data_IF_874344184182
#
_entry.id   IF_874344184182
#
_cell.length_a   1.000
_cell.length_b   1.000
_cell.length_c   1.000
_cell.angle_alpha   90.00
_cell.angle_beta   90.00
_cell.angle_gamma   90.00
#
_symmetry.space_group_name_H-M   'P 1'
#
loop_
_entity.id
_entity.type
_entity.pdbx_description
1 polymer ?
#
# COMPACT_ATOMS: atom_id res chain seq x y z
N UNK A 1 10.80 -32.24 -66.20
CA UNK A 1 11.88 -31.65 -65.41
C UNK A 1 11.55 -30.44 -64.60
N UNK A 2 11.75 -30.29 -63.10
CA UNK A 2 12.28 -29.11 -62.52
C UNK A 2 11.53 -28.23 -63.06
N UNK A 3 10.64 -27.82 -61.83
CA UNK A 3 10.72 -27.16 -60.71
C UNK A 3 10.37 -25.67 -61.05
N UNK A 4 9.04 -24.61 -60.18
CA UNK A 4 9.43 -23.34 -60.52
C UNK A 4 8.50 -23.29 -59.13
N UNK A 5 9.09 -23.91 -58.08
CA UNK A 5 8.85 -23.41 -56.31
C UNK A 5 7.75 -22.23 -56.40
N UNK A 6 6.21 -22.55 -56.29
CA UNK A 6 4.84 -21.83 -55.40
C UNK A 6 5.82 -21.64 -54.43
N UNK A 7 6.30 -20.13 -54.13
CA UNK A 7 6.37 -19.82 -52.81
C UNK A 7 5.02 -19.94 -52.00
N UNK A 8 5.60 -21.01 -51.06
CA UNK A 8 4.46 -20.94 -50.03
C UNK A 8 4.90 -19.54 -48.76
N UNK A 9 4.08 -18.79 -48.77
CA UNK A 9 4.73 -17.32 -48.13
C UNK A 9 3.99 -17.94 -46.91
N UNK A 10 4.73 -18.13 -45.93
CA UNK A 10 4.72 -18.46 -44.45
C UNK A 10 4.51 -17.05 -44.60
N UNK A 11 2.93 -16.72 -44.13
CA UNK A 11 2.38 -15.13 -43.38
C UNK A 11 3.15 -15.31 -42.16
N UNK A 12 4.12 -14.18 -41.76
CA UNK A 12 5.24 -14.63 -40.80
C UNK A 12 3.81 -14.14 -39.68
N UNK A 13 4.80 -15.89 -38.65
CA UNK A 13 3.42 -16.17 -37.49
C UNK A 13 3.72 -14.81 -36.26
N UNK A 14 3.00 -13.49 -36.74
CA UNK A 14 2.66 -12.69 -35.48
C UNK A 14 2.10 -13.64 -34.74
N UNK A 15 2.98 -14.16 -33.47
CA UNK A 15 2.05 -14.62 -32.38
C UNK A 15 0.89 -13.16 -32.12
N UNK A 16 -0.42 -14.10 -32.77
CA UNK A 16 -1.78 -13.03 -32.39
C UNK A 16 -1.82 -12.76 -30.82
N UNK A 17 -1.25 -11.42 -29.91
CA UNK A 17 -1.86 -11.30 -28.40
C UNK A 17 -3.09 -11.70 -28.23
N UNK A 18 -3.24 -13.07 -28.32
CA UNK A 18 -4.82 -13.57 -27.99
C UNK A 18 -5.33 -12.81 -26.19
N UNK A 19 -5.98 -11.91 -26.51
CA UNK A 19 -6.63 -11.43 -25.36
C UNK A 19 -6.77 -12.34 -24.27
N UNK A 20 -6.46 -11.99 -22.54
CA UNK A 20 -6.45 -13.28 -21.75
C UNK A 20 -7.71 -12.87 -21.31
N UNK A 21 -8.89 -11.98 -21.22
CA UNK A 21 -10.38 -11.82 -20.25
C UNK A 21 -11.07 -11.14 -21.60
N UNK A 22 -12.19 -11.88 -21.53
CA UNK A 22 -12.93 -11.58 -22.46
C UNK A 22 -14.25 -10.63 -21.13
N UNK A 23 -14.68 -9.65 -22.28
CA UNK A 23 -15.50 -8.39 -21.61
C UNK A 23 -16.91 -8.84 -21.61
N UNK A 24 -17.91 -8.48 -20.43
CA UNK A 24 -19.52 -9.23 -20.58
C UNK A 24 -20.12 -9.04 -21.88
N UNK A 25 -20.07 -8.43 -22.87
CA UNK A 25 -20.36 -8.08 -24.24
C UNK A 25 -20.38 -9.07 -24.72
N UNK A 26 -18.83 -9.57 -24.73
CA UNK A 26 -18.33 -10.05 -25.92
C UNK A 26 -18.59 -11.64 -25.75
N UNK A 27 -18.46 -12.36 -24.00
CA UNK A 27 -19.41 -13.25 -23.80
C UNK A 27 -20.84 -13.72 -24.14
N UNK A 28 -21.50 -12.42 -24.20
CA UNK A 28 -23.36 -12.10 -24.71
C UNK A 28 -23.11 -12.88 -26.34
N UNK A 29 -21.99 -12.28 -27.35
CA UNK A 29 -21.86 -12.45 -28.36
C UNK A 29 -21.13 -13.68 -28.82
N UNK A 30 -20.49 -14.84 -27.87
CA UNK A 30 -19.57 -16.48 -27.67
C UNK A 30 -21.58 -16.97 -27.92
N UNK A 31 -21.93 -16.37 -27.05
CA UNK A 31 -23.61 -17.56 -26.75
C UNK A 31 -24.16 -17.32 -27.91
N UNK A 32 -24.78 -15.97 -28.30
CA UNK A 32 -25.87 -15.77 -29.35
C UNK A 32 -25.04 -16.77 -30.41
N UNK A 33 -23.77 -16.51 -30.84
CA UNK A 33 -23.10 -16.99 -32.16
C UNK A 33 -22.86 -18.84 -32.03
N UNK A 34 -22.66 -19.24 -30.84
CA UNK A 34 -22.78 -20.51 -30.67
C UNK A 34 -24.07 -21.45 -30.19
N UNK A 35 -25.35 -20.68 -30.30
CA UNK A 35 -26.64 -20.72 -30.75
C UNK A 35 -27.17 -20.58 -32.18
N UNK A 36 -26.22 -20.04 -32.74
CA UNK A 36 -26.42 -19.81 -34.43
C UNK A 36 -25.63 -20.52 -35.17
N UNK A 37 -25.11 -22.16 -34.28
CA UNK A 37 -24.59 -23.29 -34.45
C UNK A 37 -22.76 -22.81 -34.90
N UNK A 38 -22.52 -21.44 -34.92
CA UNK A 38 -21.02 -21.32 -35.05
C UNK A 38 -20.14 -22.25 -34.19
N UNK A 39 -19.20 -22.82 -34.73
CA UNK A 39 -17.71 -23.44 -33.97
C UNK A 39 -17.40 -22.27 -32.99
N UNK A 40 -16.67 -23.18 -32.53
CA UNK A 40 -15.52 -22.12 -31.25
C UNK A 40 -14.80 -21.53 -31.92
N UNK A 41 -13.94 -22.22 -33.24
CA UNK A 41 -13.01 -21.69 -34.03
C UNK A 41 -13.29 -20.47 -34.73
N UNK A 42 -14.16 -20.08 -35.47
CA UNK A 42 -14.82 -19.40 -36.14
C UNK A 42 -15.67 -18.09 -35.03
N UNK A 43 -15.75 -18.07 -33.72
CA UNK A 43 -16.35 -17.24 -32.94
C UNK A 43 -14.60 -16.94 -32.37
N UNK A 44 -13.84 -17.62 -32.40
CA UNK A 44 -12.65 -16.77 -31.78
C UNK A 44 -11.90 -16.27 -32.64
N UNK A 45 -12.15 -16.94 -34.02
CA UNK A 45 -11.71 -15.66 -35.35
C UNK A 45 -12.21 -14.49 -35.14
N UNK A 46 -13.81 -14.30 -35.18
CA UNK A 46 -14.20 -12.94 -34.84
C UNK A 46 -14.15 -12.33 -33.71
N UNK A 47 -14.00 -12.69 -32.20
CA UNK A 47 -13.39 -12.09 -31.01
C UNK A 47 -12.15 -11.73 -30.91
N UNK A 48 -11.50 -12.28 -31.98
CA UNK A 48 -9.89 -12.21 -31.89
C UNK A 48 -9.10 -12.75 -30.51
N UNK A 49 -10.26 -14.11 -30.16
CA UNK A 49 -9.72 -15.23 -28.53
C UNK A 49 -9.30 -16.09 -29.04
N UNK A 50 -8.66 -16.66 -28.61
CA UNK A 50 -8.45 -18.62 -28.57
C UNK A 50 -9.43 -19.00 -28.82
N UNK A 51 -9.60 -20.25 -29.40
CA UNK A 51 -10.74 -20.93 -29.27
C UNK A 51 -10.94 -21.86 -28.52
N UNK A 52 -9.82 -21.96 -27.70
CA UNK A 52 -9.81 -22.48 -26.32
C UNK A 52 -10.46 -21.64 -25.18
N UNK A 53 -10.40 -20.43 -25.79
CA UNK A 53 -10.96 -19.41 -24.48
C UNK A 53 -12.63 -19.22 -24.53
N UNK A 54 -13.27 -19.17 -25.57
CA UNK A 54 -14.40 -19.75 -26.15
C UNK A 54 -15.03 -21.22 -25.57
N UNK A 55 -14.03 -22.09 -25.55
CA UNK A 55 -14.43 -23.95 -25.57
C UNK A 55 -14.78 -23.41 -23.72
N UNK A 56 -13.74 -23.13 -23.07
CA UNK A 56 -13.84 -22.82 -22.02
C UNK A 56 -15.47 -22.27 -21.43
N UNK A 57 -15.13 -21.01 -22.08
CA UNK A 57 -16.54 -20.30 -21.39
C UNK A 57 -17.56 -21.12 -22.29
N UNK A 58 -17.72 -21.25 -22.79
CA UNK A 58 -19.31 -22.23 -23.18
C UNK A 58 -19.39 -23.48 -22.43
N UNK A 59 -18.22 -23.77 -22.55
CA UNK A 59 -18.22 -25.23 -20.85
C UNK A 59 -18.80 -25.00 -19.75
N UNK A 60 -18.40 -23.54 -19.37
CA UNK A 60 -18.70 -22.74 -18.06
C UNK A 60 -20.20 -22.31 -17.92
N UNK A 61 -20.42 -22.21 -19.10
CA UNK A 61 -21.90 -21.31 -19.40
C UNK A 61 -23.38 -22.63 -19.55
N UNK A 62 -22.45 -23.40 -19.53
CA UNK A 62 -23.45 -25.04 -20.06
C UNK A 62 -23.43 -25.10 -18.45
N UNK A 63 -22.54 -24.93 -17.63
CA UNK A 63 -22.68 -25.85 -16.22
C UNK A 63 -23.24 -25.34 -15.27
N UNK A 64 -23.16 -23.66 -15.51
CA UNK A 64 -23.92 -22.45 -14.79
C UNK A 64 -24.84 -21.93 -15.07
N UNK A 65 -25.04 -21.45 -16.58
CA UNK A 65 -25.90 -20.81 -16.92
C UNK A 65 -25.81 -19.04 -16.90
N UNK A 66 -24.42 -18.86 -16.25
CA UNK A 66 -24.14 -17.47 -16.50
C UNK A 66 -22.73 -17.13 -17.32
N UNK A 67 -23.27 -16.15 -17.21
CA UNK A 67 -22.50 -15.21 -18.16
C UNK A 67 -21.12 -14.75 -17.65
N UNK A 68 -21.48 -14.55 -15.70
CA UNK A 68 -20.39 -14.02 -15.26
C UNK A 68 -19.01 -14.81 -15.58
N UNK A 69 -18.11 -14.01 -15.10
CA UNK A 69 -16.51 -14.69 -14.74
C UNK A 69 -16.94 -15.62 -12.99
N UNK A 70 -16.13 -16.72 -13.47
CA UNK A 70 -16.02 -17.70 -12.30
C UNK A 70 -15.24 -16.72 -11.53
N UNK A 71 -15.83 -16.19 -10.05
CA UNK A 71 -14.93 -15.75 -9.56
C UNK A 71 -14.08 -16.65 -8.98
N UNK A 72 -12.61 -15.67 -8.66
CA UNK A 72 -10.98 -16.76 -8.47
C UNK A 72 -11.67 -17.04 -7.16
N UNK A 73 -11.45 -18.19 -6.35
CA UNK A 73 -11.70 -18.88 -5.42
C UNK A 73 -10.34 -18.31 -4.55
N UNK A 74 -10.61 -17.10 -3.60
CA UNK A 74 -9.62 -17.07 -2.94
C UNK A 74 -9.47 -17.91 -1.26
N UNK A 75 -8.24 -18.54 -0.86
CA UNK A 75 -8.18 -19.46 -0.04
C UNK A 75 -8.53 -18.76 1.17
N UNK A 76 -9.80 -20.05 1.64
CA UNK A 76 -10.58 -19.57 2.92
C UNK A 76 -8.79 -18.51 4.10
N UNK A 77 -10.31 -17.13 4.49
CA UNK A 77 -9.38 -17.08 5.62
C UNK A 77 -8.79 -17.81 6.69
N UNK A 78 -7.71 -17.38 7.02
CA UNK A 78 -6.30 -18.11 8.05
C UNK A 78 -7.79 -17.66 9.81
N UNK A 79 -8.38 -16.85 10.11
CA UNK A 79 -9.21 -16.07 10.78
C UNK A 79 -10.81 -16.46 10.49
N UNK A 80 -11.31 -17.43 11.15
CA UNK A 80 -13.16 -17.60 10.75
C UNK A 80 -13.63 -16.63 11.63
N UNK A 81 -14.79 -16.04 11.19
CA UNK A 81 -15.96 -14.98 11.67
C UNK A 81 -15.99 -15.31 13.55
N UNK A 82 -16.12 -16.58 13.91
CA UNK A 82 -16.05 -16.51 14.92
C UNK A 82 -14.79 -16.93 16.26
N UNK A 83 -13.43 -16.34 15.62
CA UNK A 83 -12.48 -16.65 15.85
C UNK A 83 -12.30 -15.03 16.15
N UNK A 84 -12.60 -14.47 14.98
CA UNK A 84 -12.82 -12.68 14.96
C UNK A 84 -13.88 -12.34 16.61
N UNK A 85 -15.43 -13.19 16.33
CA UNK A 85 -16.04 -12.62 17.46
C UNK A 85 -14.89 -12.95 18.76
N UNK A 86 -14.78 -14.33 19.05
CA UNK A 86 -14.26 -14.09 20.36
C UNK A 86 -12.62 -12.95 20.52
N UNK A 87 -12.15 -12.80 19.16
CA UNK A 87 -11.30 -11.63 19.39
C UNK A 87 -11.53 -10.57 19.90
N UNK A 88 -12.96 -9.66 18.89
CA UNK A 88 -13.44 -9.06 19.67
C UNK A 88 -13.79 -8.65 21.50
N UNK A 89 -14.48 -9.84 21.60
CA UNK A 89 -15.14 -10.13 23.11
C UNK A 89 -13.88 -9.69 23.99
N UNK A 90 -12.82 -10.37 23.94
CA UNK A 90 -11.52 -10.52 24.53
C UNK A 90 -10.81 -8.90 25.11
N UNK A 91 -10.96 -8.11 23.34
CA UNK A 91 -10.72 -6.71 23.66
C UNK A 91 -11.70 -5.80 24.20
N UNK A 92 -12.96 -6.42 24.17
CA UNK A 92 -13.94 -5.22 24.74
C UNK A 92 -14.05 -5.24 26.25
N UNK A 93 -13.73 -6.73 27.11
CA UNK A 93 -13.14 -6.81 28.36
C UNK A 93 -11.98 -6.16 28.78
N UNK A 94 -10.48 -6.51 27.74
CA UNK A 94 -9.37 -6.12 28.03
C UNK A 94 -8.73 -4.97 27.10
N UNK A 95 -8.87 -3.49 27.34
CA UNK A 95 -8.96 -2.83 25.97
C UNK A 95 -7.31 -2.93 25.88
N UNK A 96 -6.40 -3.56 26.57
CA UNK A 96 -4.94 -3.75 26.69
C UNK A 96 -4.30 -5.14 25.90
N UNK A 97 -5.49 -6.13 25.62
CA UNK A 97 -5.49 -6.86 25.08
C UNK A 97 -4.34 -6.83 24.23
N UNK A 98 -3.41 -7.99 23.51
CA UNK A 98 -2.16 -7.94 22.46
C UNK A 98 -2.43 -8.88 21.87
N UNK A 99 -1.88 -8.98 20.73
CA UNK A 99 -1.88 -9.64 19.49
C UNK A 99 -1.09 -11.08 19.67
N UNK A 100 -0.23 -10.94 20.39
CA UNK A 100 0.54 -12.08 20.75
C UNK A 100 -0.42 -13.27 21.61
N UNK A 101 -0.84 -12.28 22.63
CA UNK A 101 -1.88 -13.16 23.73
C UNK A 101 -3.16 -13.43 22.79
N UNK A 102 -3.58 -12.78 22.12
CA UNK A 102 -4.51 -13.25 20.77
C UNK A 102 -3.93 -14.66 19.84
N UNK A 103 -3.12 -14.76 19.39
CA UNK A 103 -2.51 -15.62 19.12
C UNK A 103 -2.16 -17.09 19.86
N UNK A 104 -2.19 -16.72 21.17
CA UNK A 104 -2.01 -18.02 22.22
C UNK A 104 -3.75 -18.77 22.57
N UNK A 105 -4.31 -17.78 22.58
CA UNK A 105 -5.43 -18.13 22.92
C UNK A 105 -6.59 -18.44 21.80
N UNK A 106 -6.43 -18.11 20.42
CA UNK A 106 -6.73 -19.06 19.14
C UNK A 106 -6.27 -20.06 18.98
N UNK A 107 -5.11 -20.45 19.34
CA UNK A 107 -4.48 -21.61 19.57
C UNK A 107 -5.24 -22.48 20.54
N UNK A 108 -5.27 -21.63 21.73
CA UNK A 108 -5.80 -22.99 22.48
C UNK A 108 -7.69 -23.40 22.56
N UNK A 109 -7.65 -22.25 22.13
CA UNK A 109 -9.87 -22.07 21.50
C UNK A 109 -9.77 -23.16 20.82
N UNK A 110 -9.29 -22.89 19.15
CA UNK A 110 -9.59 -23.50 17.72
C UNK A 110 -8.45 -24.22 17.74
N UNK A 111 -7.17 -24.83 18.31
CA UNK A 111 -6.12 -25.32 17.58
C UNK A 111 -5.49 -25.11 16.83
N UNK A 112 -5.76 -23.53 16.53
CA UNK A 112 -5.10 -22.61 14.84
C UNK A 112 -3.61 -21.97 15.71
N UNK A 113 -2.84 -22.23 14.50
CA UNK A 113 -1.42 -21.62 14.88
C UNK A 113 -1.23 -20.29 13.84
N UNK A 114 -2.03 -19.30 14.81
CA UNK A 114 -1.88 -18.26 14.06
C UNK A 114 -0.69 -17.22 13.67
N UNK A 115 -0.47 -16.50 13.04
CA UNK A 115 0.89 -15.36 13.42
C UNK A 115 0.39 -14.08 13.94
N UNK A 116 1.20 -13.31 15.17
CA UNK A 116 0.46 -12.48 15.87
C UNK A 116 0.09 -11.46 15.01
N UNK A 117 0.45 -10.90 13.90
CA UNK A 117 0.33 -9.67 12.83
C UNK A 117 -1.04 -10.40 12.12
N UNK A 118 -1.32 -11.38 12.17
CA UNK A 118 -2.63 -11.87 11.61
C UNK A 118 -3.88 -11.45 12.45
N UNK A 119 -3.22 -11.67 13.40
CA UNK A 119 -4.27 -10.96 14.88
C UNK A 119 -4.54 -9.82 14.85
N UNK A 120 -3.05 -9.48 14.81
CA UNK A 120 -2.96 -7.55 14.47
C UNK A 120 -3.86 -6.85 13.71
N UNK A 121 -4.10 -7.85 12.59
CA UNK A 121 -4.53 -7.21 11.21
C UNK A 121 -6.11 -7.39 11.39
N UNK A 122 -6.85 -8.05 12.12
CA UNK A 122 -7.97 -8.68 12.63
C UNK A 122 -8.27 -7.60 13.35
N UNK A 123 -7.77 -7.37 14.85
CA UNK A 123 -8.31 -6.18 15.34
C UNK A 123 -8.33 -5.12 15.11
N UNK A 124 -7.23 -4.68 13.67
CA UNK A 124 -7.25 -3.09 12.80
C UNK A 124 -8.82 -3.05 11.90
N UNK A 125 -9.19 -4.12 11.53
CA UNK A 125 -10.63 -4.38 10.90
C UNK A 125 -11.51 -4.17 11.70
N UNK A 126 -11.48 -4.74 13.27
CA UNK A 126 -12.57 -4.87 13.95
C UNK A 126 -12.55 -3.42 14.39
N UNK A 127 -11.75 -2.87 15.14
CA UNK A 127 -11.36 -1.37 15.02
C UNK A 127 -12.45 -0.34 13.90
N UNK A 128 -11.81 -0.65 13.17
CA UNK A 128 -12.53 -0.18 11.50
C UNK A 128 -13.97 -0.19 11.08
N UNK A 129 -14.28 -1.42 11.81
CA UNK A 129 -16.04 -1.56 11.80
C UNK A 129 -16.58 -0.67 12.67
N UNK A 130 -16.24 -0.35 14.20
CA UNK A 130 -16.42 0.08 15.24
C UNK A 130 -17.39 1.40 14.51
N UNK A 131 -15.99 2.10 14.12
CA UNK A 131 -15.97 3.61 13.41
C UNK A 131 -17.12 4.08 12.87
N UNK A 132 -17.48 3.14 12.01
CA UNK A 132 -19.07 3.02 10.63
C UNK A 132 -20.20 3.14 11.45
N UNK A 133 -20.11 2.17 12.96
CA UNK A 133 -21.63 1.80 13.44
C UNK A 133 -21.88 3.12 14.14
N UNK A 134 -21.51 4.07 14.54
CA UNK A 134 -21.65 5.30 15.49
C UNK A 134 -22.67 6.30 15.25
N UNK A 135 -22.57 6.58 13.50
CA UNK A 135 -22.84 7.35 13.06
C UNK A 135 -24.46 7.55 12.19
N UNK A 136 -25.19 7.24 12.89
CA UNK A 136 -27.10 7.79 11.95
C UNK A 136 -27.43 8.26 12.71
N UNK A 137 -27.34 9.24 13.84
CA UNK A 137 -27.99 10.54 13.87
C UNK A 137 -27.17 12.09 14.06
N UNK A 138 -26.27 11.96 13.93
CA UNK A 138 -25.35 13.48 13.72
C UNK A 138 -24.51 13.33 12.36
N UNK A 139 -24.44 14.20 11.31
CA UNK A 139 -23.66 14.60 10.19
C UNK A 139 -22.18 14.39 10.51
N UNK A 140 -21.15 13.75 10.61
CA UNK A 140 -19.81 13.67 11.02
C UNK A 140 -19.87 14.66 9.54
N UNK A 141 -19.56 15.36 9.48
CA UNK A 141 -18.35 15.99 8.32
C UNK A 141 -17.46 15.03 8.32
N UNK A 142 -17.03 14.16 7.31
CA UNK A 142 -15.84 14.02 7.09
C UNK A 142 -14.61 14.43 7.02
N UNK A 143 -14.18 14.75 7.89
CA UNK A 143 -12.29 15.31 7.31
C UNK A 143 -11.59 14.12 7.11
N UNK A 144 -12.19 13.65 5.65
CA UNK A 144 -11.02 13.30 4.81
C UNK A 144 -10.06 14.03 4.71
N UNK A 145 -9.15 13.80 5.68
CA UNK A 145 -7.69 14.04 5.18
C UNK A 145 -7.11 13.59 4.13
N UNK A 146 -7.03 14.17 2.47
CA UNK A 146 -7.28 13.83 1.29
C UNK A 146 -5.48 12.95 1.78
N UNK A 147 -6.16 11.65 0.95
CA UNK A 147 -5.31 10.07 1.00
C UNK A 147 -4.21 10.90 0.14
N UNK A 148 -2.89 11.13 1.25
CA UNK A 148 -1.46 11.55 0.28
C UNK A 148 -1.25 10.78 -0.62
N UNK A 149 -1.64 11.60 -1.68
CA UNK A 149 -1.18 11.09 -3.30
C UNK A 149 0.04 10.16 -2.77
N UNK A 150 -0.50 9.00 -3.43
CA UNK A 150 0.93 7.90 -3.41
C UNK A 150 2.16 8.33 -4.56
N UNK A 151 3.44 9.61 -3.75
CA UNK A 151 4.18 10.05 -4.66
C UNK A 151 4.35 8.91 -5.91
N UNK A 152 4.06 9.11 -7.18
CA UNK A 152 4.53 8.72 -8.36
C UNK A 152 5.91 9.06 -8.23
N UNK A 153 6.62 8.02 -8.29
CA UNK A 153 8.24 8.15 -8.75
C UNK A 153 8.20 8.61 -10.07
N UNK A 154 7.57 9.98 -10.42
CA UNK A 154 8.12 10.50 -11.65
C UNK A 154 9.78 11.09 -11.63
N UNK A 155 10.25 9.87 -12.36
CA UNK A 155 11.59 10.39 -12.39
C UNK A 155 12.06 11.52 -11.97
N UNK A 156 13.30 12.28 -11.39
CA UNK A 156 14.22 12.64 -11.66
C UNK A 156 14.93 13.03 -10.06
N UNK A 157 16.22 12.01 -10.17
CA UNK A 157 17.44 12.11 -9.68
C UNK A 157 17.63 13.51 -9.68
N UNK A 158 17.30 14.55 -8.83
CA UNK A 158 18.18 15.39 -9.21
C UNK A 158 18.80 15.07 -7.95
N UNK A 159 20.49 15.54 -7.86
CA UNK A 159 21.19 14.75 -7.19
C UNK A 159 21.43 15.89 -5.83
N UNK A 160 21.01 15.26 -4.87
CA UNK A 160 21.09 16.29 -3.33
C UNK A 160 22.76 16.41 -3.61
N UNK A 161 22.96 17.91 -3.68
CA UNK A 161 23.90 18.45 -3.25
C UNK A 161 24.99 18.10 -1.64
N UNK A 162 25.32 17.55 -1.85
CA UNK A 162 26.43 17.24 -0.48
C UNK A 162 26.66 18.70 -0.14
N UNK A 163 26.21 19.46 0.73
CA UNK A 163 26.19 20.30 1.33
C UNK A 163 27.43 20.48 2.17
N UNK A 164 29.10 21.13 2.36
CA UNK A 164 29.91 21.29 3.04
C UNK A 164 29.30 21.49 4.53
N UNK A 165 30.19 20.88 5.57
CA UNK A 165 30.15 21.74 6.70
C UNK A 165 30.19 23.23 7.04
N UNK A 166 31.05 24.06 6.58
CA UNK A 166 30.84 25.28 6.19
C UNK A 166 29.18 26.11 5.93
N UNK A 167 28.97 25.28 4.77
CA UNK A 167 27.47 25.55 4.45
C UNK A 167 26.11 25.53 5.63
N UNK A 168 26.34 23.98 5.70
CA UNK A 168 25.37 23.92 6.62
C UNK A 168 25.79 24.63 8.45
N UNK A 169 26.97 25.04 8.48
CA UNK A 169 26.41 26.24 9.59
C UNK A 169 26.63 27.71 8.73
N UNK A 170 26.48 28.06 7.55
CA UNK A 170 26.02 29.62 7.24
C UNK A 170 24.56 29.22 7.12
N UNK A 171 24.12 28.23 6.63
CA UNK A 171 22.18 27.82 6.82
C UNK A 171 22.27 28.35 7.71
N UNK A 172 22.49 27.77 9.20
CA UNK A 172 22.03 27.71 10.81
C UNK A 172 21.79 29.07 11.15
N UNK A 173 23.35 30.10 10.52
CA UNK A 173 23.31 31.44 10.92
C UNK A 173 22.36 32.23 10.76
N UNK A 174 22.45 31.85 9.71
CA UNK A 174 21.37 32.84 8.70
C UNK A 174 20.08 32.94 8.98
N UNK A 175 19.63 31.78 9.50
CA UNK A 175 18.32 31.38 10.31
C UNK A 175 17.76 32.28 11.22
N UNK A 176 19.31 31.90 12.54
CA UNK A 176 19.25 32.40 13.71
C UNK A 176 19.26 33.97 13.49
N UNK A 177 19.86 34.22 12.28
CA UNK A 177 19.95 36.01 12.20
C UNK A 177 18.00 36.10 11.33
N UNK A 178 17.36 35.63 11.39
CA UNK A 178 15.50 35.43 11.28
C UNK A 178 15.59 35.36 9.56
N UNK A 179 16.42 35.65 9.12
CA UNK A 179 16.30 35.35 7.44
C UNK A 179 15.36 34.42 7.12
N UNK A 180 13.89 33.80 5.68
CA UNK A 180 13.12 33.55 6.09
C UNK A 180 14.13 31.90 4.87
N UNK A 181 13.44 30.91 5.24
CA UNK A 181 14.27 29.43 4.92
C UNK A 181 13.86 29.63 3.42
N UNK A 182 13.00 30.17 2.56
CA UNK A 182 12.99 30.43 1.26
C UNK A 182 14.10 31.43 0.43
N UNK A 183 14.26 32.05 1.43
CA UNK A 183 15.68 33.22 0.86
C UNK A 183 17.19 32.56 1.11
N UNK A 184 17.48 31.27 2.38
CA UNK A 184 18.47 30.76 2.46
C UNK A 184 18.45 29.75 1.07
N UNK A 185 17.45 28.70 0.64
CA UNK A 185 17.32 27.85 -0.05
C UNK A 185 17.61 28.69 -1.64
N UNK A 186 17.73 30.20 -1.79
CA UNK A 186 18.22 30.84 -2.66
C UNK A 186 19.30 31.02 -2.88
N UNK A 187 19.73 31.31 -1.37
CA UNK A 187 21.68 31.98 -1.13
C UNK A 187 22.54 30.67 -1.61
N UNK A 188 22.14 29.34 -1.35
CA UNK A 188 22.65 28.58 -1.24
C UNK A 188 22.52 27.46 -2.32
N UNK A 189 21.65 27.88 -3.30
CA UNK A 189 21.55 27.25 -4.75
C UNK A 189 20.54 25.77 -3.87
N UNK A 190 20.25 25.62 -3.03
CA UNK A 190 19.80 24.15 -2.64
C UNK A 190 17.82 23.97 -2.27
N UNK A 191 17.53 23.08 -2.52
CA UNK A 191 15.78 22.55 -2.01
C UNK A 191 15.81 23.34 -0.63
N UNK A 192 14.53 24.08 -0.32
CA UNK A 192 14.01 24.24 1.04
C UNK A 192 14.11 22.90 1.81
N UNK A 193 13.82 21.73 1.00
CA UNK A 193 13.56 20.54 1.83
C UNK A 193 15.14 20.33 2.54
N UNK A 194 16.05 20.78 2.03
CA UNK A 194 17.46 20.42 2.41
C UNK A 194 17.66 21.51 2.93
N UNK A 195 17.06 22.77 3.59
CA UNK A 195 17.34 23.89 4.38
C UNK A 195 16.98 23.20 5.65
N UNK A 196 15.76 22.99 5.27
CA UNK A 196 14.85 22.37 6.94
C UNK A 196 15.92 20.74 7.30
N UNK A 197 16.15 19.90 6.39
CA UNK A 197 17.05 19.18 6.93
C UNK A 197 18.29 19.37 7.95
N UNK A 198 18.70 20.46 7.64
CA UNK A 198 20.19 20.50 7.74
C UNK A 198 19.80 21.29 9.40
N UNK A 199 18.75 22.41 9.72
CA UNK A 199 18.00 22.65 10.60
C UNK A 199 17.99 21.99 11.45
N UNK A 200 16.95 20.67 11.50
CA UNK A 200 16.46 19.50 11.97
C UNK A 200 17.38 18.75 12.56
N UNK A 201 18.77 18.48 11.80
CA UNK A 201 20.36 17.61 11.94
C UNK A 201 20.63 19.02 13.13
N UNK A 202 21.36 19.74 13.27
CA UNK A 202 22.00 20.92 14.17
C UNK A 202 20.78 20.70 15.48
N UNK A 203 19.75 21.04 15.45
CA UNK A 203 18.63 20.71 16.44
C UNK A 203 18.74 19.99 17.48
N UNK A 204 18.66 18.61 16.71
CA UNK A 204 18.98 16.78 17.32
C UNK A 204 20.51 17.16 17.88
N UNK A 205 21.51 17.84 17.20
CA UNK A 205 22.76 17.79 17.36
C UNK A 205 23.35 18.80 19.27
N UNK A 206 22.20 19.46 19.27
CA UNK A 206 22.51 20.78 20.56
C UNK A 206 21.31 19.64 21.79
N UNK A 207 20.46 19.13 21.17
CA UNK A 207 19.35 18.91 22.08
C UNK A 207 20.39 17.40 22.64
N UNK A 208 21.03 16.68 21.69
CA UNK A 208 22.05 15.62 22.18
C UNK A 208 23.07 15.73 23.06
N UNK A 209 23.86 17.15 22.71
CA UNK A 209 24.94 17.50 23.50
C UNK A 209 23.97 18.66 25.01
N UNK A 210 23.20 18.77 25.19
CA UNK A 210 22.93 19.04 26.49
C UNK A 210 21.87 18.45 27.07
N UNK A 211 21.57 17.34 26.58
CA UNK A 211 21.46 15.71 27.37
C UNK A 211 22.31 15.05 28.03
N UNK A 212 23.41 14.86 27.23
CA UNK A 212 24.85 14.50 27.64
C UNK A 212 25.47 15.11 28.91
N UNK A 213 25.32 16.73 28.91
CA UNK A 213 25.73 17.40 30.01
C UNK A 213 24.70 17.60 31.04
N UNK A 214 23.46 17.04 31.06
CA UNK A 214 22.47 16.88 32.12
C UNK A 214 22.63 15.76 32.57
N UNK A 215 22.56 14.79 31.71
CA UNK A 215 22.30 13.03 32.53
C UNK A 215 23.87 12.17 31.96
N UNK A 216 24.49 12.86 31.42
CA UNK A 216 25.77 11.97 31.53
C UNK A 216 25.83 10.85 30.40
N UNK A 217 24.70 10.88 29.78
CA UNK A 217 24.08 9.88 28.91
C UNK A 217 24.53 10.33 27.56
N UNK A 218 25.00 9.74 26.12
CA UNK A 218 25.89 10.18 24.91
C UNK A 218 24.69 8.57 23.98
N UNK A 219 23.66 10.10 23.43
CA UNK A 219 22.30 9.73 22.42
C UNK A 219 23.36 10.22 21.30
N UNK A 220 23.05 8.89 20.31
CA UNK A 220 23.06 9.31 18.85
C UNK A 220 22.14 10.27 17.92
N UNK A 221 22.48 11.43 17.65
CA UNK A 221 21.75 12.52 16.92
C UNK A 221 20.66 11.91 15.83
N UNK A 222 20.14 10.28 15.53
CA UNK A 222 19.39 10.04 15.52
C UNK A 222 18.40 9.63 16.40
N UNK A 223 18.75 9.52 17.01
CA UNK A 223 18.28 8.80 18.41
C UNK A 223 16.94 9.84 19.31
N UNK A 224 17.56 11.19 18.58
CA UNK A 224 16.39 12.33 19.79
C UNK A 224 15.57 12.37 19.19
N UNK A 225 14.97 11.76 18.19
CA UNK A 225 13.27 11.62 17.94
C UNK A 225 12.48 10.33 18.64
N UNK A 226 12.94 9.73 19.51
CA UNK A 226 12.30 8.97 20.49
C UNK A 226 12.84 8.51 21.60
N UNK A 227 13.05 9.95 22.60
CA UNK A 227 13.28 9.76 24.08
C UNK A 227 11.89 9.90 24.51
N UNK A 228 11.17 8.98 24.38
CA UNK A 228 10.18 8.47 25.52
C UNK A 228 10.69 8.01 26.81
N UNK A 229 10.81 8.94 27.65
CA UNK A 229 11.43 8.45 28.85
C UNK A 229 9.90 7.74 29.72
N UNK A 230 10.12 6.92 30.52
CA UNK A 230 9.40 5.72 31.08
C UNK A 230 8.30 6.49 32.13
N UNK A 231 8.31 8.14 32.63
CA UNK A 231 7.31 8.35 33.08
C UNK A 231 6.94 9.50 32.69
N UNK A 232 6.85 9.70 31.53
CA UNK A 232 5.24 10.92 31.43
C UNK A 232 5.92 12.47 31.33
N UNK A 233 6.95 13.12 31.58
CA UNK A 233 7.07 14.30 31.56
C UNK A 233 7.24 14.88 30.61
N UNK A 234 6.79 15.67 29.70
CA UNK A 234 6.68 17.11 28.16
C UNK A 234 7.86 18.13 29.09
N UNK A 235 8.87 17.99 28.33
CA UNK A 235 9.93 19.39 28.24
C UNK A 235 8.85 20.32 27.76
N UNK A 236 8.10 20.93 28.15
CA UNK A 236 7.50 21.93 27.91
C UNK A 236 8.97 23.23 27.96
N UNK A 237 9.09 23.82 26.36
CA UNK A 237 9.53 25.56 26.81
C UNK A 237 9.06 26.26 28.13
N UNK A 238 9.96 26.61 29.28
CA UNK A 238 9.37 27.47 29.54
C UNK A 238 10.07 28.40 28.50
N UNK A 239 9.65 29.77 28.08
CA UNK A 239 9.63 31.22 27.62
C UNK A 239 10.62 31.91 28.40
N UNK A 240 11.38 32.12 28.48
CA UNK A 240 12.13 33.68 28.82
C UNK A 240 12.47 34.29 27.39
#
# INVERSE_FOLDING_TARGET
>A
MTSSDDEIRILPTLRRKWRKTLTKEERQIIINQSEAGQSARQIGAILKCSGTTVCKFLKHYRETESIERQKRKRPAPKITPDMEAMLEQKLKETPTYTAKQGAIDLKAAFGVNVHPETVRHAFLLSRKKRVISMDSDDEIMIVTTPKRPRAQNSGSKVGTKNLTAPQKLAIVRANEQGTKKSDIAKIFDTSINTVYRVLDEYRSAETAIAVKKKFGVQIGIGSVRRIRNKNGLYVRRLND
#
